data_IF_203796999944
#
_entry.id   IF_203796999944
#
_cell.length_a   1.000
_cell.length_b   1.000
_cell.length_c   1.000
_cell.angle_alpha   90.00
_cell.angle_beta   90.00
_cell.angle_gamma   90.00
#
_symmetry.space_group_name_H-M   'P 1'
#
loop_
_entity.id
_entity.type
_entity.pdbx_description
1 polymer ?
#
# COMPACT_ATOMS: atom_id res chain seq x y z
N UNK A 1 -17.86 -8.13 17.44
CA UNK A 1 -16.51 -8.52 17.29
C UNK A 1 -16.17 -7.52 17.83
N UNK A 2 -15.49 -7.04 19.31
CA UNK A 2 -15.01 -5.67 19.88
C UNK A 2 -14.07 -4.88 19.18
N UNK A 3 -14.26 -4.34 18.61
CA UNK A 3 -13.22 -3.73 17.41
C UNK A 3 -12.13 -2.74 18.57
N UNK A 4 -12.45 -2.10 19.80
CA UNK A 4 -11.29 -2.09 20.56
C UNK A 4 -10.68 -3.01 21.23
N UNK A 5 -10.66 -4.09 21.21
CA UNK A 5 -9.29 -5.11 21.86
C UNK A 5 -7.95 -5.17 21.03
N UNK A 6 -7.04 -5.03 21.91
CA UNK A 6 -5.68 -5.21 21.76
C UNK A 6 -5.42 -5.96 20.24
N UNK A 7 -6.14 -7.30 20.54
CA UNK A 7 -5.59 -8.41 19.42
C UNK A 7 -6.74 -7.76 17.56
N UNK A 8 -7.64 -7.03 17.78
CA UNK A 8 -7.49 -6.00 16.75
C UNK A 8 -6.89 -5.04 16.63
N UNK A 9 -6.73 -4.28 16.55
CA UNK A 9 -5.90 -3.35 16.72
C UNK A 9 -4.43 -4.13 16.36
N UNK A 10 -3.64 -4.74 17.16
CA UNK A 10 -2.43 -5.54 16.37
C UNK A 10 -2.93 -6.24 14.74
N UNK A 11 -4.06 -6.95 14.82
CA UNK A 11 -4.43 -7.03 13.41
C UNK A 11 -4.01 -6.25 12.25
N UNK A 12 -5.09 -5.23 12.65
CA UNK A 12 -4.70 -3.97 11.54
C UNK A 12 -3.34 -3.33 11.50
N UNK A 13 -2.75 -2.88 12.62
CA UNK A 13 -1.25 -2.75 12.24
C UNK A 13 -0.25 -3.60 11.51
N UNK A 14 -0.67 -4.71 11.73
CA UNK A 14 0.12 -5.65 10.84
C UNK A 14 -0.09 -5.93 9.93
N UNK A 15 -1.50 -6.13 9.61
CA UNK A 15 -1.46 -5.86 7.67
C UNK A 15 -1.65 -4.49 7.42
N UNK A 16 -1.74 -3.28 7.78
CA UNK A 16 -0.97 -1.76 7.06
C UNK A 16 0.37 -2.30 6.99
N UNK A 17 1.48 -3.00 8.18
CA UNK A 17 2.74 -2.69 7.96
C UNK A 17 2.76 -4.22 6.89
N UNK A 18 2.18 -5.05 7.19
CA UNK A 18 2.86 -5.68 5.53
C UNK A 18 2.52 -5.39 3.95
N UNK A 19 1.54 -4.69 4.14
CA UNK A 19 1.18 -3.75 3.51
C UNK A 19 2.33 -3.11 2.20
N UNK A 20 2.98 -2.40 3.74
CA UNK A 20 4.01 -1.49 3.06
C UNK A 20 5.24 -2.38 2.70
N UNK A 21 5.26 -3.15 3.61
CA UNK A 21 6.91 -4.67 3.44
C UNK A 21 6.71 -4.80 2.22
N UNK A 22 5.50 -5.33 1.79
CA UNK A 22 5.05 -5.94 0.78
C UNK A 22 5.05 -5.02 -1.02
N UNK A 23 4.71 -3.73 -0.86
CA UNK A 23 5.01 -2.55 -1.77
C UNK A 23 6.74 -2.71 -1.93
N UNK A 24 7.34 -2.16 -1.01
CA UNK A 24 8.84 -1.98 -0.87
C UNK A 24 9.53 -3.20 -1.50
N UNK A 25 8.94 -4.34 -0.99
CA UNK A 25 9.41 -5.86 -1.73
C UNK A 25 9.59 -5.82 -3.25
N UNK A 26 8.15 -5.51 -3.88
CA UNK A 26 7.67 -5.29 -5.04
C UNK A 26 8.11 -4.45 -6.00
N UNK A 27 8.15 -3.21 -5.35
CA UNK A 27 8.74 -2.04 -6.11
C UNK A 27 9.88 -2.34 -7.27
N UNK A 28 10.79 -2.62 -7.00
CA UNK A 28 12.28 -3.39 -8.27
C UNK A 28 11.77 -4.37 -8.96
N UNK A 29 10.68 -5.15 -9.10
CA UNK A 29 10.07 -5.83 -9.69
C UNK A 29 8.81 -5.44 -10.77
N UNK A 30 8.41 -4.23 -10.66
CA UNK A 30 7.58 -3.93 -11.06
C UNK A 30 7.81 -3.73 -12.50
N UNK A 31 6.68 -4.79 -13.39
CA UNK A 31 6.91 -5.06 -14.85
C UNK A 31 7.30 -6.20 -15.32
N UNK A 32 8.44 -6.37 -14.43
CA UNK A 32 9.21 -7.62 -14.39
C UNK A 32 8.64 -9.09 -14.63
N UNK A 33 8.93 -10.20 -15.67
CA UNK A 33 8.99 -11.61 -15.84
C UNK A 33 9.13 -12.16 -14.61
N UNK A 34 8.51 -13.14 -14.12
CA UNK A 34 9.41 -14.31 -13.47
C UNK A 34 10.42 -14.76 -14.16
N UNK A 35 10.94 -14.65 -15.41
CA UNK A 35 12.19 -15.47 -16.08
C UNK A 35 12.92 -14.56 -15.68
N UNK A 36 13.13 -13.41 -15.82
CA UNK A 36 13.76 -11.73 -16.01
C UNK A 36 14.35 -12.18 -14.23
N UNK A 37 13.65 -11.99 -13.50
CA UNK A 37 13.84 -12.16 -12.10
C UNK A 37 14.31 -13.01 -11.40
N UNK A 38 14.37 -14.30 -11.94
CA UNK A 38 15.27 -15.85 -11.91
C UNK A 38 16.33 -16.07 -12.36
N UNK A 39 16.92 -15.59 -13.84
CA UNK A 39 17.77 -15.19 -14.16
C UNK A 39 19.01 -14.21 -13.87
N UNK A 40 18.26 -13.15 -13.24
CA UNK A 40 19.00 -11.62 -12.82
C UNK A 40 19.71 -12.10 -11.12
N UNK A 41 18.46 -12.47 -10.23
CA UNK A 41 18.37 -12.60 -8.66
C UNK A 41 18.37 -13.76 -8.37
N UNK A 42 17.70 -14.59 -8.79
CA UNK A 42 17.12 -16.03 -8.43
C UNK A 42 16.05 -16.07 -7.79
N UNK A 43 15.99 -16.73 -6.51
CA UNK A 43 14.89 -16.79 -5.76
C UNK A 43 14.92 -15.22 -4.40
N UNK A 44 13.47 -14.88 -4.36
CA UNK A 44 14.00 -13.57 -3.24
C UNK A 44 13.49 -13.98 -2.29
N UNK A 45 14.39 -13.73 -1.07
CA UNK A 45 14.27 -13.85 0.19
C UNK A 45 14.94 -12.43 1.22
N UNK A 46 15.27 -11.46 0.40
CA UNK A 46 15.30 -10.27 1.01
C UNK A 46 15.58 -8.98 0.20
N UNK A 47 15.59 -7.86 0.33
CA UNK A 47 15.30 -6.66 -0.28
C UNK A 47 16.45 -6.83 -1.09
N UNK A 48 16.26 -6.28 -2.33
CA UNK A 48 17.48 -6.22 -4.00
C UNK A 48 17.73 -5.27 -4.26
N UNK A 49 17.06 -3.59 -3.61
CA UNK A 49 17.18 -2.55 -4.06
C UNK A 49 18.52 -1.89 -3.93
N UNK A 50 19.73 -2.38 -3.55
CA UNK A 50 20.66 -2.52 -3.55
C UNK A 50 21.40 -2.94 -4.61
N UNK A 51 21.28 -3.88 -5.00
CA UNK A 51 21.87 -4.82 -6.14
C UNK A 51 21.71 -4.18 -7.19
N UNK A 52 19.92 -3.54 -7.24
CA UNK A 52 19.15 -2.80 -8.13
C UNK A 52 19.86 -1.37 -8.74
N UNK A 53 19.98 -0.74 -8.04
CA UNK A 53 20.84 0.72 -7.57
C UNK A 53 19.23 1.69 -7.52
N UNK A 54 18.63 0.97 -6.93
CA UNK A 54 17.27 1.42 -6.69
C UNK A 54 16.78 1.76 -5.04
N UNK A 55 16.38 3.18 -4.57
CA UNK A 55 15.65 3.55 -3.55
C UNK A 55 14.98 2.24 -2.89
N UNK A 56 15.26 2.51 -2.09
CA UNK A 56 14.20 1.55 -0.72
C UNK A 56 12.83 1.96 -0.50
N UNK A 57 12.87 2.77 0.33
CA UNK A 57 11.37 3.80 0.62
C UNK A 57 11.38 5.23 -0.60
N UNK A 58 10.31 4.41 -1.10
CA UNK A 58 10.04 5.87 -2.61
C UNK A 58 8.23 6.18 -1.96
N UNK A 59 7.83 7.19 -2.60
CA UNK A 59 6.54 7.51 -2.72
C UNK A 59 6.10 6.79 -3.40
N UNK A 60 4.79 6.15 -3.68
CA UNK A 60 3.88 5.09 -3.87
C UNK A 60 2.84 4.90 -3.65
N UNK A 61 2.00 4.82 -4.66
CA UNK A 61 0.23 5.09 -5.28
C UNK A 61 -0.70 3.55 -4.34
N UNK A 62 0.19 2.19 -4.08
CA UNK A 62 -0.80 1.53 -3.64
C UNK A 62 -0.83 2.14 -1.86
N UNK A 63 0.68 2.42 -1.38
CA UNK A 63 0.58 3.03 -0.38
C UNK A 63 -0.39 4.05 0.17
N UNK A 64 0.10 5.37 -0.58
CA UNK A 64 -0.29 6.76 -0.55
C UNK A 64 -1.91 6.54 -0.88
N UNK A 65 -2.44 5.99 -1.52
CA UNK A 65 -3.68 5.41 -2.14
C UNK A 65 -4.25 4.71 -0.84
N UNK A 66 -4.06 3.77 -0.72
CA UNK A 66 -4.41 3.19 0.65
C UNK A 66 -5.41 4.05 1.81
N UNK A 67 -4.03 5.04 2.32
CA UNK A 67 -4.72 6.47 3.11
C UNK A 67 -5.56 6.79 2.93
N UNK A 68 -5.32 7.43 1.67
CA UNK A 68 -6.32 8.51 0.17
C UNK A 68 -7.87 7.51 0.61
N UNK A 69 -8.13 6.55 0.48
CA UNK A 69 -9.34 5.98 0.38
C UNK A 69 -10.18 6.11 1.95
N UNK A 70 -9.18 5.41 2.57
CA UNK A 70 -9.73 5.72 4.46
C UNK A 70 -9.66 7.31 5.03
N UNK A 71 -9.11 7.97 4.13
CA UNK A 71 -9.33 9.73 4.15
C UNK A 71 -10.90 10.11 3.71
N UNK A 72 -10.93 9.76 2.64
CA UNK A 72 -12.65 9.86 2.10
C UNK A 72 -13.58 9.58 3.04
N UNK A 73 -13.65 9.01 4.34
CA UNK A 73 -14.53 8.46 5.44
C UNK A 73 -14.44 9.77 6.13
N UNK A 74 -13.23 10.30 6.90
CA UNK A 74 -13.20 11.36 7.24
C UNK A 74 -14.23 12.65 6.88
N UNK A 75 -13.90 12.72 5.83
CA UNK A 75 -13.98 13.82 4.30
C UNK A 75 -15.31 14.01 4.14
N UNK A 76 -16.42 12.88 4.07
CA UNK A 76 -17.66 12.86 4.13
C UNK A 76 -18.41 12.60 5.74
N UNK A 77 -17.40 13.24 6.73
CA UNK A 77 -18.32 12.85 8.09
C UNK A 77 -18.41 11.66 8.89
N UNK A 78 -17.79 10.69 8.69
CA UNK A 78 -18.07 9.59 9.02
C UNK A 78 -19.45 8.76 8.65
N UNK A 79 -20.23 9.07 7.14
CA UNK A 79 -21.08 8.55 7.01
C UNK A 79 -21.33 7.03 6.78
N UNK A 80 -21.75 6.14 7.59
CA UNK A 80 -21.77 4.72 7.58
C UNK A 80 -22.36 4.44 5.82
N UNK A 81 -22.97 5.29 5.59
CA UNK A 81 -23.69 5.25 3.91
C UNK A 81 -22.95 5.73 2.91
N UNK A 82 -21.24 5.73 3.02
CA UNK A 82 -20.60 6.40 2.26
C UNK A 82 -20.46 5.56 0.61
N UNK A 83 -20.82 6.83 -0.27
CA UNK A 83 -20.81 5.91 -1.84
C UNK A 83 -19.44 5.90 -2.64
N UNK A 84 -19.12 5.25 -3.41
CA UNK A 84 -18.00 5.00 -4.48
C UNK A 84 -18.35 6.29 -4.90
N UNK A 85 -19.06 6.88 -5.57
CA UNK A 85 -19.12 8.23 -6.02
C UNK A 85 -17.97 9.45 -4.85
N UNK A 86 -18.70 9.46 -3.80
CA UNK A 86 -18.01 10.26 -2.45
C UNK A 86 -16.66 9.63 -2.58
N UNK A 87 -16.03 8.71 -2.47
CA UNK A 87 -14.87 8.01 -2.25
C UNK A 87 -14.00 8.68 -3.89
N UNK A 88 -14.90 8.46 -4.72
CA UNK A 88 -13.94 9.16 -6.47
C UNK A 88 -13.63 10.68 -6.13
N UNK A 89 -14.89 11.61 -5.29
CA UNK A 89 -15.31 13.08 -5.02
C UNK A 89 -13.52 13.52 -4.59
N UNK A 90 -13.49 12.21 -3.27
CA UNK A 90 -12.33 12.62 -2.48
C UNK A 90 -11.08 12.28 -3.25
N UNK A 91 -11.24 10.86 -4.20
CA UNK A 91 -9.67 10.80 -4.70
C UNK A 91 -9.82 11.71 -5.44
N UNK A 92 -10.39 12.38 -6.21
CA UNK A 92 -10.39 13.98 -7.20
C UNK A 92 -9.49 14.79 -6.46
N UNK A 93 -9.53 14.84 -5.55
CA UNK A 93 -9.40 16.04 -4.62
C UNK A 93 -7.65 15.85 -3.84
N UNK A 94 -7.23 14.59 -3.75
CA UNK A 94 -6.15 14.21 -3.11
C UNK A 94 -4.97 13.83 -4.54
N UNK A 95 -5.72 13.64 -5.74
CA UNK A 95 -4.95 13.45 -6.86
C UNK A 95 -4.41 15.27 -7.56
N UNK A 96 -3.01 15.54 -6.48
CA UNK A 96 -2.30 16.54 -7.14
C UNK A 96 -1.06 15.42 -7.16
N UNK A 97 -1.07 14.97 -8.53
CA UNK A 97 0.31 14.31 -9.35
C UNK A 97 1.31 15.81 -10.50
#
# INVERSE_FOLDING_TARGET
MKIHSTAYREKVYAGVLGKVIGVYLGRPFEGWHYNQIQQRLGDINYYVHDQLNVPLIVTDDDISGTFTFLRSIADHHYAPSISARQIGESWLNYLIE
#
